data_IF_202397274486
#
_entry.id   IF_202397274486
#
_cell.length_a   1.000
_cell.length_b   1.000
_cell.length_c   1.000
_cell.angle_alpha   90.00
_cell.angle_beta   90.00
_cell.angle_gamma   90.00
#
_symmetry.space_group_name_H-M   'P 1'
#
loop_
_entity.id
_entity.type
_entity.pdbx_description
1 polymer ?
#
# COMPACT_ATOMS: atom_id res chain seq x y z
N UNK A 1 9.70 1.95 -9.53
CA UNK A 1 9.00 1.31 -7.91
C UNK A 1 9.43 0.26 -7.15
N UNK A 2 9.76 0.64 -6.26
CA UNK A 2 10.55 -0.87 -5.28
C UNK A 2 9.53 -1.79 -5.00
N UNK A 3 9.60 -2.93 -5.06
CA UNK A 3 8.57 -4.53 -4.74
C UNK A 3 8.21 -4.25 -3.81
N UNK A 4 8.85 -3.95 -2.57
CA UNK A 4 8.11 -3.56 -1.41
C UNK A 4 7.13 -3.04 -1.46
N UNK A 5 6.96 -1.83 -2.09
CA UNK A 5 5.27 -1.12 -1.98
C UNK A 5 4.84 -1.80 -2.74
N UNK A 6 4.56 -2.65 -3.95
CA UNK A 6 3.45 -3.55 -4.50
C UNK A 6 3.24 -4.35 -3.99
N UNK A 7 4.27 -5.28 -3.27
CA UNK A 7 3.62 -6.32 -2.93
C UNK A 7 2.63 -6.13 -1.14
N UNK A 8 3.72 -4.66 -0.38
CA UNK A 8 2.73 -3.98 0.57
C UNK A 8 1.38 -3.56 0.18
N UNK A 9 1.16 -3.27 -0.93
CA UNK A 9 -0.03 -3.27 -1.86
C UNK A 9 -1.12 -4.12 -1.81
N UNK A 10 -0.32 -5.37 -2.60
CA UNK A 10 -0.96 -6.95 -2.46
C UNK A 10 -1.74 -7.04 -0.71
N UNK A 11 -0.47 -6.80 0.07
CA UNK A 11 -1.06 -7.59 1.16
C UNK A 11 -2.34 -6.63 2.13
N UNK A 12 -2.08 -5.33 1.95
CA UNK A 12 -3.45 -4.40 2.41
C UNK A 12 -3.92 -4.45 1.57
N UNK A 13 -4.62 -4.88 0.11
CA UNK A 13 -5.70 -5.24 -0.43
C UNK A 13 -6.25 -6.59 0.03
N UNK A 14 -4.92 -7.73 -0.03
CA UNK A 14 -6.11 -8.84 0.90
C UNK A 14 -6.59 -9.42 2.27
N UNK A 15 -5.60 -8.05 3.17
CA UNK A 15 -6.14 -8.24 4.05
C UNK A 15 -7.62 -7.17 4.48
N UNK A 16 -7.95 -6.59 3.71
CA UNK A 16 -8.97 -5.50 3.57
C UNK A 16 -10.22 -6.22 3.18
N UNK A 17 -10.13 -6.48 1.45
CA UNK A 17 -10.87 -7.24 0.50
C UNK A 17 -10.90 -8.75 0.23
N UNK A 18 -9.41 -9.29 0.82
CA UNK A 18 -9.75 -10.93 0.91
C UNK A 18 -8.99 -11.32 -0.47
N UNK A 19 -8.61 -12.47 -0.77
CA UNK A 19 -7.79 -12.99 -1.72
C UNK A 19 -9.03 -12.67 -3.29
N UNK A 20 -9.89 -13.07 -3.27
CA UNK A 20 -11.05 -13.23 -4.46
C UNK A 20 -10.85 -11.83 -5.01
N UNK A 21 -10.87 -11.08 -4.58
CA UNK A 21 -10.87 -9.34 -4.62
C UNK A 21 -9.76 -8.94 -5.44
N UNK A 22 -8.23 -9.37 -4.41
CA UNK A 22 -6.96 -9.35 -4.87
C UNK A 22 -7.05 -10.31 -6.46
N UNK A 23 -7.39 -11.25 -6.35
CA UNK A 23 -7.62 -11.95 -8.12
C UNK A 23 -7.91 -10.99 -8.91
N UNK A 24 -9.25 -10.49 -8.59
CA UNK A 24 -9.88 -9.30 -9.44
C UNK A 24 -8.90 -7.70 -9.78
N UNK A 25 -8.43 -7.69 -8.84
CA UNK A 25 -7.61 -6.56 -9.23
C UNK A 25 -6.26 -6.49 -9.91
N UNK A 26 -5.72 -7.76 -9.50
CA UNK A 26 -4.19 -7.84 -10.62
C UNK A 26 -4.88 -8.09 -11.77
N UNK A 27 -6.22 -8.81 -12.39
CA UNK A 27 -6.30 -9.21 -13.14
C UNK A 27 -6.54 -8.03 -14.56
N UNK A 28 -7.81 -6.71 -13.59
CA UNK A 28 -7.84 -5.74 -13.92
C UNK A 28 -6.80 -4.59 -14.62
N UNK A 29 -5.97 -4.88 -13.49
CA UNK A 29 -4.44 -3.84 -13.46
C UNK A 29 -2.95 -4.64 -14.57
N UNK A 30 -3.92 -6.07 -15.76
CA UNK A 30 -2.78 -6.37 -16.21
C UNK A 30 -1.84 -7.37 -15.69
N UNK A 31 -1.65 -7.33 -14.23
CA UNK A 31 -0.49 -7.80 -13.79
C UNK A 31 -0.76 -9.29 -13.31
N UNK A 32 -1.61 -9.96 -13.92
CA UNK A 32 -2.55 -11.16 -13.68
C UNK A 32 -1.69 -12.39 -13.26
N UNK A 33 0.05 -12.45 -13.47
CA UNK A 33 0.45 -13.48 -13.22
C UNK A 33 2.28 -12.76 -12.23
N UNK A 34 1.53 -11.52 -12.06
CA UNK A 34 2.88 -10.86 -11.15
C UNK A 34 3.29 -11.58 -10.00
N UNK A 35 4.43 -11.53 -9.50
CA UNK A 35 4.86 -11.81 -8.39
C UNK A 35 5.74 -10.69 -7.81
N UNK A 36 5.39 -9.92 -6.78
CA UNK A 36 6.17 -9.26 -6.35
C UNK A 36 7.65 -9.61 -4.93
N UNK A 37 8.63 -9.21 -5.40
CA UNK A 37 10.09 -9.56 -4.44
C UNK A 37 10.11 -8.03 -3.91
N UNK A 38 10.59 -7.95 -2.66
CA UNK A 38 10.99 -6.46 -1.67
C UNK A 38 11.91 -5.72 -2.53
N UNK A 39 13.08 -6.81 -2.88
CA UNK A 39 14.48 -6.32 -3.30
C UNK A 39 14.54 -6.14 -4.67
N UNK A 40 13.69 -6.30 -5.62
CA UNK A 40 13.46 -6.01 -6.95
C UNK A 40 12.96 -4.90 -7.19
N UNK A 41 12.89 -4.12 -8.21
CA UNK A 41 12.16 -2.94 -8.99
C UNK A 41 11.28 -3.18 -10.18
N UNK A 42 10.24 -2.55 -10.33
CA UNK A 42 8.85 -3.19 -11.40
C UNK A 42 8.43 -1.32 -11.67
N UNK A 43 8.37 -1.65 -13.33
CA UNK A 43 7.09 0.14 -13.10
C UNK A 43 6.45 0.49 -12.41
N UNK A 44 6.84 1.56 -12.49
CA UNK A 44 5.74 2.56 -11.47
C UNK A 44 4.43 3.00 -11.70
N UNK A 45 3.98 2.72 -12.88
CA UNK A 45 2.49 2.31 -13.42
C UNK A 45 1.38 1.37 -12.77
N UNK A 46 2.22 0.52 -12.82
CA UNK A 46 1.59 -0.71 -12.31
C UNK A 46 1.05 -0.49 -10.65
N UNK A 47 1.49 -0.08 -9.81
CA UNK A 47 0.95 0.80 -8.62
C UNK A 47 -0.31 1.74 -9.24
N UNK A 48 -0.11 2.65 -10.05
CA UNK A 48 -1.17 3.45 -10.25
C UNK A 48 -2.61 2.50 -10.88
N UNK A 49 -2.42 1.78 -11.88
CA UNK A 49 -3.24 0.47 -12.49
C UNK A 49 -3.85 -0.17 -10.92
N UNK A 50 -2.81 -0.76 -10.21
CA UNK A 50 -3.95 -1.77 -9.12
C UNK A 50 -4.71 -0.76 -8.22
N UNK A 51 -4.14 0.50 -7.96
CA UNK A 51 -5.20 1.30 -6.97
C UNK A 51 -6.16 1.99 -7.82
N UNK A 52 -6.05 2.37 -9.39
CA UNK A 52 -7.47 2.39 -10.02
C UNK A 52 -8.04 1.23 -10.16
N UNK A 53 -7.48 -0.01 -10.37
CA UNK A 53 -8.39 -1.37 -10.69
C UNK A 53 -9.49 -1.20 -9.16
N UNK A 54 -8.87 -1.15 -7.73
CA UNK A 54 -9.09 -0.90 -6.56
C UNK A 54 -10.54 -0.18 -6.42
N UNK A 55 -10.19 1.32 -6.73
CA UNK A 55 -11.26 2.51 -6.77
C UNK A 55 -12.26 2.27 -7.17
N UNK A 56 -12.63 1.22 -8.97
CA UNK A 56 -13.46 0.94 -9.44
C UNK A 56 -14.48 -0.07 -8.36
N UNK A 57 -13.60 -1.25 -7.89
CA UNK A 57 -14.21 -2.18 -7.10
C UNK A 57 -14.76 -1.78 -5.63
N UNK A 58 -14.29 -0.47 -5.11
CA UNK A 58 -14.46 -0.08 -3.39
C UNK A 58 -15.51 1.49 -4.11
N UNK A 59 -15.44 2.61 -5.53
CA UNK A 59 -16.34 3.30 -5.03
C UNK A 59 -15.37 4.80 -4.53
N UNK A 60 -14.03 4.42 -3.79
CA UNK A 60 -12.97 5.27 -3.41
C UNK A 60 -12.39 5.57 -4.56
N UNK A 61 -12.04 6.85 -4.35
CA UNK A 61 -11.17 7.86 -5.62
C UNK A 61 -9.76 7.18 -5.20
N UNK A 62 -8.92 7.22 -6.56
CA UNK A 62 -7.94 6.65 -6.80
C UNK A 62 -7.09 6.97 -5.76
N UNK A 63 -6.95 8.75 -5.15
CA UNK A 63 -6.07 9.48 -4.17
C UNK A 63 -5.94 8.79 -2.91
N UNK A 64 -7.51 8.44 -2.77
CA UNK A 64 -8.05 8.06 -1.18
C UNK A 64 -7.64 6.75 -0.69
N UNK A 65 -7.21 5.76 -2.55
CA UNK A 65 -6.83 4.47 -2.19
C UNK A 65 -4.87 4.71 -1.86
N UNK A 66 -4.76 4.86 -2.68
CA UNK A 66 -3.21 5.57 -2.38
C UNK A 66 -3.20 6.17 -0.76
N UNK A 67 -3.51 6.89 -0.40
CA UNK A 67 -3.51 7.75 0.76
C UNK A 67 -3.57 6.86 1.78
N UNK A 68 -4.95 5.93 2.02
CA UNK A 68 -5.33 5.03 2.94
C UNK A 68 -4.65 3.72 2.71
N UNK A 69 -3.42 3.15 1.70
CA UNK A 69 -2.36 2.32 1.63
C UNK A 69 -1.17 3.36 1.88
N UNK A 70 -0.72 3.76 1.77
CA UNK A 70 0.14 4.90 2.53
C UNK A 70 0.42 4.73 3.75
N UNK A 71 -0.49 5.02 3.98
CA UNK A 71 -0.89 5.14 6.01
C UNK A 71 -0.18 3.26 6.67
N UNK A 72 -0.56 2.58 5.98
CA UNK A 72 -0.38 0.75 6.35
C UNK A 72 0.63 0.90 5.44
N UNK A 73 1.21 0.95 4.60
CA UNK A 73 2.68 1.06 4.05
C UNK A 73 4.12 1.72 4.84
N UNK A 74 3.61 2.45 5.56
CA UNK A 74 4.84 2.98 6.47
C UNK A 74 5.54 1.91 7.74
N UNK A 75 4.12 1.42 8.43
CA UNK A 75 4.48 0.15 9.30
C UNK A 75 5.89 -0.86 8.50
N UNK A 76 5.52 -1.11 7.58
CA UNK A 76 5.79 -2.51 6.58
C UNK A 76 7.28 -1.87 5.75
N UNK A 77 7.29 -0.36 5.50
CA UNK A 77 8.64 0.53 5.53
C UNK A 77 9.96 0.35 6.83
N UNK A 78 9.40 0.35 7.78
CA UNK A 78 9.70 0.90 9.11
C UNK A 78 10.16 -0.81 9.45
N UNK A 79 9.20 -1.86 9.22
CA UNK A 79 9.82 -2.98 9.16
C UNK A 79 11.06 -3.64 8.42
N UNK A 80 10.97 -3.40 7.17
CA UNK A 80 11.85 -3.40 6.02
C UNK A 80 13.16 -2.70 6.23
N UNK A 81 13.29 -1.23 6.49
CA UNK A 81 14.34 -0.70 5.84
C UNK A 81 14.42 0.29 7.51
N UNK A 82 13.99 0.05 8.59
CA UNK A 82 14.20 0.93 10.07
C UNK A 82 15.53 0.51 10.42
N UNK A 83 16.52 -0.07 10.04
CA UNK A 83 17.69 -0.22 10.18
C UNK A 83 18.60 0.90 9.46
N UNK A 84 18.17 1.63 8.36
CA UNK A 84 18.38 3.05 8.28
C UNK A 84 18.11 4.51 8.48
N UNK A 85 17.40 4.47 9.46
CA UNK A 85 16.76 4.86 10.11
C UNK A 85 17.14 5.25 11.49
N UNK A 86 17.70 6.58 12.23
CA UNK A 86 18.80 6.92 13.30
C UNK A 86 17.79 6.26 13.92
N UNK A 87 18.07 6.13 15.56
CA UNK A 87 16.86 5.34 16.74
C UNK A 87 16.82 6.97 16.70
N UNK A 88 17.43 8.21 17.19
CA UNK A 88 17.13 9.23 17.59
C UNK A 88 16.77 10.16 16.91
N UNK A 89 16.09 10.08 15.48
CA UNK A 89 15.40 10.85 14.76
C UNK A 89 13.78 10.47 14.99
N UNK A 90 13.25 11.89 15.00
CA UNK A 90 11.63 11.73 14.95
C UNK A 90 11.24 11.76 13.54
N UNK A 91 9.71 12.05 14.32
CA UNK A 91 9.24 11.54 12.54
C UNK A 91 9.56 12.91 11.40
N UNK A 92 9.69 14.30 11.88
CA UNK A 92 10.47 15.30 10.68
C UNK A 92 11.76 14.97 10.80
N UNK A 93 12.58 13.99 11.51
CA UNK A 93 14.27 13.88 10.91
C UNK A 93 14.17 13.26 10.20
N UNK A 94 13.21 11.52 10.30
CA UNK A 94 12.78 10.84 9.21
C UNK A 94 12.70 11.56 7.86
N UNK A 95 11.78 12.42 7.79
CA UNK A 95 11.30 12.68 6.98
C UNK A 95 12.28 14.32 6.24
N UNK A 96 13.46 14.79 7.11
CA UNK A 96 14.31 16.02 6.40
C UNK A 96 15.26 15.14 5.75
N UNK A 97 15.11 13.84 6.13
CA UNK A 97 16.21 12.84 5.87
C UNK A 97 15.69 11.81 4.65
N UNK A 98 14.99 12.19 4.62
CA UNK A 98 14.08 10.97 3.24
C UNK A 98 14.83 11.40 2.17
N UNK A 99 15.16 11.66 1.40
CA UNK A 99 15.96 11.42 0.19
C UNK A 99 16.59 10.93 -0.11
N UNK A 100 17.95 11.02 1.41
CA UNK A 100 18.85 9.92 1.55
C UNK A 100 18.43 8.56 1.46
N UNK A 101 17.40 8.69 2.05
CA UNK A 101 16.44 7.38 2.84
C UNK A 101 15.95 6.36 1.52
N UNK A 102 15.14 7.33 0.38
CA UNK A 102 14.79 6.66 -0.63
C UNK A 102 15.95 6.17 -1.65
N UNK A 103 16.98 6.39 -1.59
CA UNK A 103 18.26 6.22 -2.47
C UNK A 103 18.77 5.68 -2.04
N UNK A 104 19.11 4.88 -0.63
CA UNK A 104 19.60 3.83 -0.25
C UNK A 104 18.29 2.68 -0.10
N UNK A 105 17.68 2.86 0.17
CA UNK A 105 16.17 1.93 -0.50
C UNK A 105 16.28 1.48 -1.48
N UNK A 106 17.03 2.10 -2.60
CA UNK A 106 16.68 1.71 -3.92
C UNK A 106 18.09 0.88 -4.67
N UNK A 107 19.11 1.45 -4.01
CA UNK A 107 20.72 0.85 -3.93
C UNK A 107 20.41 -0.42 -3.03
N UNK A 108 19.86 -0.64 -2.03
CA UNK A 108 19.84 -2.22 -1.88
C UNK A 108 18.74 -3.22 -2.71
N UNK A 109 18.01 -2.54 -3.78
CA UNK A 109 17.28 -3.12 -4.81
C UNK A 109 18.04 -3.40 -6.06
N UNK A 110 19.10 -2.72 -6.07
CA UNK A 110 20.06 -2.70 -7.06
C UNK A 110 20.32 -2.05 -8.12
N UNK A 111 19.58 -0.41 -7.77
CA UNK A 111 19.93 0.61 -8.39
C UNK A 111 21.37 1.11 -8.62
N UNK A 112 22.09 1.02 -9.19
CA UNK A 112 23.26 1.82 -8.87
C UNK A 112 23.50 3.30 -9.27
N UNK A 113 22.45 4.20 -9.53
CA UNK A 113 22.24 5.30 -9.79
C UNK A 113 21.32 6.00 -8.98
N UNK A 114 20.78 5.69 -8.06
CA UNK A 114 19.19 6.01 -7.65
C UNK A 114 19.48 7.73 -7.56
N UNK A 115 17.88 8.31 -7.74
CA UNK A 115 17.42 9.49 -7.48
C UNK A 115 16.38 9.40 -6.87
N UNK A 116 16.32 10.13 -5.84
CA UNK A 116 15.01 10.22 -5.11
C UNK A 116 13.59 11.47 -5.78
N UNK A 117 13.01 11.15 -6.15
CA UNK A 117 11.57 12.06 -6.63
C UNK A 117 11.09 12.88 -5.68
N UNK A 118 11.74 12.75 -4.09
CA UNK A 118 11.15 13.74 -3.08
C UNK A 118 12.44 14.01 -2.80
N UNK A 119 12.14 15.23 -2.44
CA UNK A 119 13.67 16.51 -1.18
C UNK A 119 12.51 17.14 -0.10
N UNK A 120 13.85 17.04 0.98
CA UNK A 120 12.94 17.76 1.78
C UNK A 120 13.49 18.82 2.64
N UNK A 121 13.27 19.56 2.99
CA UNK A 121 14.32 20.48 3.82
C UNK A 121 12.90 21.07 5.37
N UNK A 122 14.06 21.85 5.96
CA UNK A 122 13.45 22.46 7.22
C UNK A 122 12.49 23.38 6.35
N UNK A 123 11.97 23.87 7.13
CA UNK A 123 10.76 25.44 6.78
C UNK A 123 10.96 26.39 7.94
N UNK A 124 10.37 27.54 8.06
CA UNK A 124 10.43 28.62 8.65
C UNK A 124 10.01 28.53 10.15
N UNK A 125 8.77 28.02 9.97
CA UNK A 125 8.30 27.49 11.81
C UNK A 125 8.44 26.04 11.91
N UNK A 126 9.21 25.48 12.04
CA UNK A 126 10.07 24.08 12.19
C UNK A 126 9.04 22.98 11.55
N UNK A 127 8.22 23.66 10.53
CA UNK A 127 8.08 21.85 9.47
C UNK A 127 8.64 21.70 8.70
N UNK A 128 8.96 20.29 8.23
CA UNK A 128 9.84 20.08 7.21
C UNK A 128 8.19 20.27 5.48
N UNK A 129 9.29 20.79 4.68
CA UNK A 129 8.50 20.89 3.40
C UNK A 129 9.35 19.64 2.29
N UNK A 130 8.05 19.16 2.04
CA UNK A 130 8.76 17.55 1.00
C UNK A 130 8.30 18.38 -0.35
N UNK A 131 9.39 18.28 -0.84
CA UNK A 131 8.79 19.04 -2.50
C UNK A 131 8.96 17.56 -3.18
N UNK A 132 8.24 17.11 -4.18
CA UNK A 132 7.90 16.20 -5.07
C UNK A 132 7.97 16.48 -6.32
N UNK A 133 8.42 15.72 -7.41
CA UNK A 133 8.05 15.33 -8.94
C UNK A 133 8.54 14.20 -9.14
N UNK A 134 7.17 13.77 -9.96
CA UNK A 134 7.63 12.93 -10.50
C UNK A 134 6.07 12.36 -11.82
N UNK A 135 6.85 11.63 -12.72
CA UNK A 135 5.45 11.36 -13.84
C UNK A 135 4.32 10.16 -13.27
N UNK A 136 4.91 9.50 -12.24
CA UNK A 136 3.99 9.05 -11.64
C UNK A 136 2.91 9.75 -10.58
N UNK A 137 2.70 10.60 -10.48
CA UNK A 137 2.26 11.82 -10.23
C UNK A 137 1.67 11.18 -8.17
N UNK A 138 2.12 10.58 -7.66
CA UNK A 138 2.14 9.94 -6.08
C UNK A 138 1.71 10.65 -4.80
N UNK A 139 1.45 11.84 -5.33
CA UNK A 139 1.36 12.40 -3.96
C UNK A 139 0.54 11.90 -2.85
N UNK A 140 -0.62 11.42 -3.35
CA UNK A 140 -1.11 11.03 -2.58
C UNK A 140 -0.97 9.69 -1.89
N UNK A 141 -0.12 8.98 -2.66
CA UNK A 141 0.85 7.96 -1.52
C UNK A 141 1.85 8.32 -0.23
N UNK A 142 2.40 9.72 -1.08
CA UNK A 142 3.56 10.82 -0.12
C UNK A 142 2.69 10.99 1.05
N UNK A 143 1.65 11.44 1.05
CA UNK A 143 0.63 12.52 2.12
C UNK A 143 0.54 10.88 3.08
N UNK A 144 0.19 9.78 2.27
CA UNK A 144 -0.23 8.34 3.18
C UNK A 144 0.96 8.19 4.21
N UNK A 145 1.77 8.08 3.84
CA UNK A 145 3.09 7.49 4.09
C UNK A 145 3.56 8.43 5.13
N UNK A 146 3.70 9.60 5.29
CA UNK A 146 4.23 10.65 5.91
C UNK A 146 3.08 10.62 7.24
N UNK A 147 1.67 10.17 7.17
CA UNK A 147 0.45 10.01 8.25
C UNK A 147 1.14 8.49 8.86
N UNK A 148 1.48 7.59 8.44
CA UNK A 148 1.47 6.82 8.51
C UNK A 148 2.81 6.56 9.95
N UNK A 149 3.67 7.15 8.93
CA UNK A 149 5.26 7.39 9.87
C UNK A 149 5.04 8.28 10.72
N UNK A 150 4.31 9.10 11.07
CA UNK A 150 3.98 10.31 12.24
C UNK A 150 3.44 9.27 13.38
N UNK A 151 1.83 8.21 12.82
CA UNK A 151 1.53 7.09 13.75
C UNK A 151 2.60 6.11 14.65
N UNK A 152 3.26 5.49 13.59
CA UNK A 152 4.42 4.30 14.04
C UNK A 152 5.35 5.03 14.52
N UNK A 153 5.53 6.63 14.61
CA UNK A 153 6.50 7.31 15.64
C UNK A 153 6.00 7.65 16.86
N UNK A 154 4.78 7.72 16.68
CA UNK A 154 3.98 8.10 17.95
C UNK A 154 3.96 9.65 18.15
N UNK A 155 3.79 10.11 17.01
CA UNK A 155 4.40 11.32 16.72
C UNK A 155 3.04 12.21 15.34
N UNK A 156 1.75 12.01 15.51
CA UNK A 156 0.65 12.25 14.57
C UNK A 156 1.03 13.51 14.19
N UNK A 157 0.98 13.84 12.51
CA UNK A 157 1.68 14.53 11.54
C UNK A 157 0.44 15.48 10.84
N UNK A 158 0.53 16.56 10.97
CA UNK A 158 -0.63 17.64 10.08
C UNK A 158 0.42 17.94 8.60
N UNK A 159 -0.43 17.55 7.48
CA UNK A 159 0.49 17.72 5.67
C UNK A 159 -1.24 18.60 5.49
N UNK A 160 -0.20 19.50 5.26
CA UNK A 160 -0.89 20.90 3.56
C UNK A 160 -0.28 20.59 2.57
N UNK A 161 -0.93 20.73 1.78
CA UNK A 161 -0.63 20.69 0.44
C UNK A 161 -0.77 21.95 -0.60
N UNK A 162 0.31 22.62 -0.36
CA UNK A 162 -0.16 24.05 -0.93
C UNK A 162 -0.10 24.18 -2.73
N UNK A 163 0.86 22.84 -3.24
CA UNK A 163 0.92 22.86 -4.30
C UNK A 163 0.83 21.26 -5.09
N UNK A 164 0.05 21.37 -5.81
CA UNK A 164 -0.02 19.75 -6.35
C UNK A 164 -0.12 19.75 -8.15
N UNK A 165 0.96 18.26 -8.23
CA UNK A 165 0.62 17.95 -9.60
C UNK A 165 -0.52 17.97 -10.45
N UNK A 166 -1.93 16.93 -9.64
CA UNK A 166 -2.81 16.88 -9.93
C UNK A 166 -3.65 17.92 -10.20
N UNK A 167 -3.21 19.26 -9.84
CA UNK A 167 -3.94 20.68 -10.23
C UNK A 167 -3.25 21.56 -10.54
N UNK A 168 -2.16 20.34 -11.79
CA UNK A 168 -1.40 21.22 -12.60
C UNK A 168 -0.18 21.99 -12.26
N UNK A 169 0.46 21.73 -11.29
CA UNK A 169 1.78 22.53 -10.50
C UNK A 169 2.45 21.95 -11.29
N UNK A 170 4.10 22.17 -11.73
CA UNK A 170 5.46 21.22 -11.90
C UNK A 170 5.56 20.56 -11.00
N UNK A 171 5.65 20.64 -9.42
CA UNK A 171 5.47 19.88 -8.59
C UNK A 171 4.78 19.98 -7.34
N UNK A 172 4.42 18.82 -6.47
CA UNK A 172 3.94 18.93 -5.34
C UNK A 172 4.32 19.44 -4.42
N UNK A 173 4.09 20.34 -3.20
CA UNK A 173 5.04 20.87 -2.24
C UNK A 173 3.63 20.91 -1.42
N UNK A 174 4.39 19.94 0.22
CA UNK A 174 3.67 19.36 1.15
C UNK A 174 4.54 20.20 2.13
N UNK A 175 3.53 21.19 3.46
CA UNK A 175 4.03 21.24 4.49
C UNK A 175 3.60 20.61 5.35
N UNK A 176 4.90 19.52 6.15
CA UNK A 176 4.22 18.48 7.25
C UNK A 176 4.84 19.18 8.85
N UNK A 177 3.91 18.79 10.13
CA UNK A 177 4.20 20.09 11.12
C UNK A 177 3.69 18.81 12.09
N UNK A 178 4.02 18.84 13.18
CA UNK A 178 3.52 18.14 14.47
C UNK A 178 2.48 18.41 14.79
N UNK A 179 0.99 17.63 14.65
CA UNK A 179 -0.34 17.41 15.22
C UNK A 179 0.13 18.09 16.98
N UNK A 180 -0.31 19.14 17.33
CA UNK A 180 -0.34 19.54 18.86
C UNK A 180 -1.62 18.85 19.64
N UNK A 181 -1.15 18.62 20.77
CA UNK A 181 -1.80 18.07 21.60
C UNK A 181 -3.64 18.81 21.49
N UNK A 182 -3.62 19.89 21.57
CA UNK A 182 -4.68 20.65 21.70
C UNK A 182 -5.79 20.43 20.08
N UNK A 183 -5.28 20.13 19.25
CA UNK A 183 -5.78 19.96 17.97
C UNK A 183 -6.04 18.14 17.65
N UNK A 184 -5.37 17.59 17.94
CA UNK A 184 -5.46 16.28 18.63
C UNK A 184 -7.09 15.60 19.45
N UNK A 185 -7.29 16.98 20.54
CA UNK A 185 -8.36 16.99 21.52
C UNK A 185 -9.52 17.22 20.45
N UNK A 186 -9.80 18.23 20.31
CA UNK A 186 -10.92 18.60 18.92
C UNK A 186 -11.20 18.08 18.03
N UNK A 187 -10.43 17.39 17.38
CA UNK A 187 -10.34 16.06 16.45
C UNK A 187 -10.92 14.76 16.94
N UNK A 188 -10.30 14.09 17.96
CA UNK A 188 -11.20 13.11 18.47
C UNK A 188 -12.78 13.58 18.85
N UNK A 189 -12.68 14.95 19.43
CA UNK A 189 -14.40 15.83 20.12
C UNK A 189 -14.86 15.51 18.59
N UNK A 190 -14.59 16.04 17.43
CA UNK A 190 -15.20 16.12 16.22
C UNK A 190 -15.58 14.85 15.56
N UNK A 191 -14.57 13.43 15.69
CA UNK A 191 -15.07 12.37 14.93
C UNK A 191 -16.39 11.84 16.10
N UNK A 192 -16.02 12.12 17.51
CA UNK A 192 -16.59 11.26 18.26
C UNK A 192 -18.11 12.03 18.20
N UNK A 193 -18.64 13.33 17.70
CA UNK A 193 -19.57 14.06 17.45
C UNK A 193 -20.04 13.74 16.37
N UNK A 194 -19.59 13.61 15.62
CA UNK A 194 -20.14 12.90 13.98
C UNK A 194 -20.18 10.85 14.15
N UNK A 195 -19.74 10.46 15.08
CA UNK A 195 -20.62 8.79 15.20
C UNK A 195 -21.38 8.93 16.54
N UNK A 196 -21.91 9.46 17.53
CA UNK A 196 -23.19 10.40 18.15
C UNK A 196 -24.32 10.49 17.34
N UNK A 197 -25.16 9.43 17.47
CA UNK A 197 -26.67 9.64 17.08
C UNK A 197 -26.41 11.47 17.43
N UNK A 198 -27.63 12.13 17.01
CA UNK A 198 -28.49 13.17 17.69
C UNK A 198 -28.91 12.33 18.79
N UNK A 199 -28.81 13.27 20.19
CA UNK A 199 -29.77 12.75 21.43
C UNK A 199 -31.28 12.66 21.47
N UNK A 200 -31.88 11.69 20.69
CA UNK A 200 -33.24 11.70 20.78
C UNK A 200 -33.60 11.71 21.86
N UNK A 201 -34.43 12.07 22.60
CA UNK A 201 -35.07 12.32 24.07
C UNK A 201 -35.78 11.15 23.67
N UNK A 202 -35.59 10.13 25.09
CA UNK A 202 -36.73 9.16 25.26
C UNK A 202 -38.13 9.21 24.71
N UNK A 203 -38.65 10.05 24.24
CA UNK A 203 -40.22 9.97 23.46
C UNK A 203 -39.98 10.13 21.94
N UNK A 204 -38.68 10.58 21.64
CA UNK A 204 -38.53 10.40 20.00
C UNK A 204 -38.30 8.51 19.62
N UNK A 205 -37.05 7.99 20.71
CA UNK A 205 -36.62 6.59 20.83
C UNK A 205 -38.46 5.63 20.50
N UNK A 206 -39.11 6.17 21.37
CA UNK A 206 -40.10 5.49 21.86
C UNK A 206 -41.07 5.64 20.75
N UNK A 207 -41.70 6.60 20.11
CA UNK A 207 -42.36 6.99 19.04
C UNK A 207 -41.64 6.65 17.56
N UNK A 208 -40.50 6.14 17.76
CA UNK A 208 -39.80 5.55 16.43
C UNK A 208 -39.50 3.70 16.72
N UNK A 209 -39.90 3.36 17.67
CA UNK A 209 -39.76 2.25 18.09
C UNK A 209 -41.05 1.21 18.29
N UNK A 210 -42.48 2.28 18.68
CA UNK A 210 -43.62 2.38 18.74
C UNK A 210 -45.01 2.95 18.62
N UNK A 211 -44.33 3.77 17.71
CA UNK A 211 -45.62 4.41 16.99
C UNK A 211 -46.91 3.84 15.92
N UNK A 212 -47.66 3.97 16.36
CA UNK A 212 -48.85 3.73 15.52
C UNK A 212 -49.58 2.31 15.49
N UNK A 213 -49.46 1.53 16.05
CA UNK A 213 -50.81 0.23 15.99
C UNK A 213 -52.03 0.88 16.37
N UNK A 214 -52.59 1.34 15.34
CA UNK A 214 -54.05 1.82 15.06
C UNK A 214 -54.49 0.88 14.35
N UNK A 215 -55.68 0.20 14.05
CA UNK A 215 -56.13 -0.58 13.71
C UNK A 215 -55.12 -1.62 12.26
N UNK A 216 -55.56 -3.01 13.42
CA UNK A 216 -55.68 -4.06 12.27
C UNK A 216 -56.51 -5.36 12.85
N UNK A 217 -57.70 -5.27 13.34
CA UNK A 217 -58.65 -6.66 13.45
C UNK A 217 -58.59 -8.22 12.28
N UNK A 218 -57.85 -8.80 13.16
CA UNK A 218 -57.90 -10.14 12.51
C UNK A 218 -56.72 -10.43 11.56
N UNK A 219 -56.08 -11.42 12.40
CA UNK A 219 -54.74 -11.96 12.26
C UNK A 219 -55.28 -13.36 12.98
N UNK A 220 -55.48 -14.90 12.50
CA UNK A 220 -55.74 -15.96 13.70
C UNK A 220 -54.18 -16.04 14.11
N UNK A 221 -54.19 -17.06 15.03
CA UNK A 221 -53.28 -17.55 15.95
C UNK A 221 -52.57 -18.82 14.95
N UNK A 222 -51.42 -19.02 14.62
CA UNK A 222 -49.94 -19.84 14.96
C UNK A 222 -50.42 -21.26 15.47
N UNK A 223 -50.47 -22.38 14.98
CA UNK A 223 -50.85 -23.79 15.49
C UNK A 223 -49.33 -23.99 16.55
N UNK A 224 -49.86 -24.44 17.39
CA UNK A 224 -49.12 -24.62 18.52
C UNK A 224 -47.33 -25.89 18.29
N UNK A 225 -46.41 -25.65 18.01
CA UNK A 225 -45.53 -27.06 17.69
C UNK A 225 -44.62 -26.90 19.10
N UNK A 226 -44.76 -28.17 19.36
CA UNK A 226 -44.56 -28.97 20.62
C UNK A 226 -42.95 -28.97 20.38
N UNK A 227 -42.09 -28.36 21.56
CA UNK A 227 -41.04 -29.52 22.44
C UNK A 227 -39.41 -29.47 22.38
N UNK A 228 -38.94 -28.44 22.75
CA UNK A 228 -37.64 -28.05 23.10
C UNK A 228 -36.27 -29.37 23.08
N UNK A 229 -36.77 -30.45 22.37
CA UNK A 229 -36.04 -31.41 22.46
C UNK A 229 -35.03 -32.10 21.25
N UNK A 230 -35.26 -31.17 19.91
CA UNK A 230 -35.01 -31.89 18.57
C UNK A 230 -33.21 -30.96 18.50
N UNK A 231 -32.82 -29.86 19.47
CA UNK A 231 -31.84 -29.37 18.96
C UNK A 231 -30.28 -29.48 19.74
N UNK A 232 -30.21 -30.73 20.54
CA UNK A 232 -29.32 -31.17 21.02
C UNK A 232 -28.82 -32.44 21.04
N UNK A 233 -29.16 -33.14 19.90
CA UNK A 233 -28.40 -34.63 19.67
C UNK A 233 -27.74 -34.47 18.14
N UNK A 234 -27.52 -33.46 17.66
CA UNK A 234 -26.86 -33.32 16.25
C UNK A 234 -25.13 -32.96 16.52
N UNK A 235 -24.57 -33.04 18.22
CA UNK A 235 -22.92 -33.18 18.32
C UNK A 235 -22.51 -34.40 18.91
N UNK A 236 -22.87 -35.65 18.48
CA UNK A 236 -22.04 -36.42 18.98
C UNK A 236 -22.07 -38.10 18.19
N UNK A 237 -21.04 -38.27 17.59
CA UNK A 237 -20.95 -39.37 16.34
C UNK A 237 -20.54 -39.17 15.08
N UNK A 238 -19.81 -39.00 14.41
CA UNK A 238 -18.86 -40.55 14.41
C UNK A 238 -17.52 -39.57 13.73
N UNK A 239 -16.36 -40.43 14.19
CA UNK A 239 -15.04 -40.01 13.83
C UNK A 239 -14.78 -41.82 13.16
N UNK A 240 -13.96 -41.40 12.28
CA UNK A 240 -13.15 -42.52 10.88
C UNK A 240 -14.04 -42.83 9.76
N UNK A 241 -13.18 -41.96 9.07
CA UNK A 241 -12.84 -42.66 7.61
C UNK A 241 -11.78 -42.62 7.02
N UNK A 242 -10.78 -43.35 6.71
CA UNK A 242 -9.47 -43.18 5.91
C UNK A 242 -9.39 -42.35 5.03
N UNK A 243 -8.08 -41.85 4.30
CA UNK A 243 -7.80 -41.07 3.36
C UNK A 243 -7.95 -41.58 2.13
N UNK A 244 -8.31 -40.59 0.86
CA UNK A 244 -8.04 -41.96 -0.61
C UNK A 244 -6.52 -41.98 -1.00
N UNK A 245 -6.24 -43.10 -1.30
CA UNK A 245 -4.86 -43.66 -2.19
C UNK A 245 -4.29 -42.35 -3.25
N UNK A 246 -3.06 -41.75 -2.96
CA UNK A 246 -2.08 -41.47 -4.46
C UNK A 246 -1.93 -42.11 -5.44
N UNK A 247 -2.88 -41.56 -6.65
CA UNK A 247 -2.71 -42.44 -7.65
C UNK A 247 -1.91 -40.91 -8.23
N UNK A 248 -0.29 -41.25 -8.43
CA UNK A 248 0.23 -40.39 -9.28
C UNK A 248 1.00 -41.95 -10.44
N UNK A 249 0.51 -41.33 -11.35
CA UNK A 249 0.95 -42.11 -12.75
C UNK A 249 2.54 -41.11 -13.55
N UNK A 250 3.44 -41.55 -13.11
CA UNK A 250 4.37 -41.24 -13.12
C UNK A 250 4.47 -41.21 -14.95
N UNK A 251 4.46 -39.92 -15.73
CA UNK A 251 4.71 -39.25 -16.79
C UNK A 251 5.98 -39.56 -17.67
N UNK A 252 6.31 -40.67 -18.74
CA UNK A 252 7.09 -40.89 -19.44
C UNK A 252 7.95 -40.21 -19.54
N UNK A 253 9.44 -40.13 -19.23
CA UNK A 253 10.62 -39.39 -19.45
C UNK A 253 10.76 -39.63 -21.37
N UNK A 254 10.75 -38.41 -21.79
CA UNK A 254 10.58 -38.30 -23.35
C UNK A 254 12.59 -37.46 -23.31
N UNK A 255 13.39 -38.14 -23.25
CA UNK A 255 14.61 -37.48 -24.15
C UNK A 255 14.82 -36.08 -24.83
N UNK A 256 15.75 -35.71 -23.96
CA UNK A 256 16.14 -34.63 -24.72
C UNK A 256 16.91 -34.57 -25.99
N UNK A 257 16.65 -33.81 -26.74
CA UNK A 257 17.10 -33.72 -27.99
C UNK A 257 18.78 -32.47 -28.13
N UNK A 258 19.34 -32.87 -28.28
CA UNK A 258 20.76 -32.13 -27.97
C UNK A 258 20.89 -30.76 -28.64
N UNK A 259 21.98 -30.04 -28.31
CA UNK A 259 22.09 -28.24 -28.43
C UNK A 259 22.24 -28.35 -30.09
N UNK A 260 21.95 -27.22 -30.64
CA UNK A 260 22.65 -27.39 -31.67
C UNK A 260 23.75 -26.30 -31.71
N UNK A 261 25.42 -26.93 -31.93
CA UNK A 261 26.54 -26.11 -31.67
C UNK A 261 26.72 -24.67 -32.34
N UNK A 262 26.78 -23.52 -31.50
CA UNK A 262 26.80 -22.59 -31.89
C UNK A 262 28.61 -22.13 -33.28
N UNK A 263 28.54 -22.17 -34.38
CA UNK A 263 30.03 -21.56 -35.08
C UNK A 263 30.74 -20.40 -34.19
N UNK A 264 31.87 -21.17 -33.61
CA UNK A 264 32.76 -19.70 -33.82
C UNK A 264 33.07 -18.96 -34.54
N UNK A 265 32.87 -17.77 -34.51
CA UNK A 265 33.35 -16.58 -35.10
C UNK A 265 34.82 -16.51 -35.12
N UNK A 266 35.66 -15.98 -35.99
CA UNK A 266 37.08 -15.70 -36.13
C UNK A 266 37.07 -14.53 -35.25
N UNK A 267 37.61 -14.52 -34.13
CA UNK A 267 38.96 -13.57 -33.48
C UNK A 267 39.95 -12.52 -34.72
N UNK A 268 39.02 -10.96 -34.19
CA UNK A 268 40.04 -9.79 -34.83
C UNK A 268 40.94 -9.79 -34.12
N UNK A 269 42.43 -9.53 -34.45
CA UNK A 269 43.36 -8.87 -33.79
C UNK A 269 43.67 -7.48 -33.30
N UNK A 270 44.16 -7.15 -31.98
CA UNK A 270 43.75 -5.61 -31.71
C UNK A 270 44.63 -4.86 -32.55
N UNK A 271 43.97 -3.64 -33.06
CA UNK A 271 45.26 -2.95 -33.81
C UNK A 271 46.48 -2.53 -32.69
N UNK A 272 47.91 -2.68 -33.27
CA UNK A 272 49.71 -2.39 -32.46
C UNK A 272 48.91 -0.43 -32.06
N UNK A 273 49.26 -0.88 -30.57
CA UNK A 273 50.15 0.94 -29.89
C UNK A 273 51.18 1.03 -31.00
N UNK A 274 51.53 1.73 -31.36
CA UNK A 274 52.26 2.69 -31.77
C UNK A 274 52.15 4.57 -31.94
N UNK A 275 52.46 5.30 -31.47
CA UNK A 275 52.06 6.83 -31.62
C UNK A 275 51.96 7.49 -30.34
N UNK A 276 53.37 7.80 -30.03
CA UNK A 276 53.70 8.97 -28.80
C UNK A 276 53.35 10.20 -29.68
N UNK A 277 52.53 10.70 -28.60
CA UNK A 277 52.29 12.69 -28.90
C UNK A 277 51.74 12.93 -27.73
N UNK A 278 53.11 12.93 -26.75
CA UNK A 278 53.35 13.59 -25.83
C UNK A 278 53.32 14.75 -26.15
N UNK A 279 52.47 15.89 -26.62
CA UNK A 279 52.28 17.67 -26.42
C UNK A 279 50.58 17.78 -26.68
N UNK A 280 50.56 18.71 -26.01
CA UNK A 280 49.31 19.90 -26.21
C UNK A 280 48.15 20.16 -24.98
N UNK A 281 48.71 20.33 -23.73
CA UNK A 281 48.84 21.00 -23.14
C UNK A 281 49.23 22.07 -22.61
N UNK A 282 49.87 23.39 -23.02
CA UNK A 282 49.65 24.60 -23.03
C UNK A 282 49.46 26.06 -23.62
N UNK A 283 48.62 26.53 -23.10
CA UNK A 283 47.83 27.90 -23.38
C UNK A 283 46.14 27.53 -23.86
N UNK A 284 45.56 27.87 -23.49
CA UNK A 284 45.20 29.23 -23.04
C UNK A 284 43.79 29.61 -21.88
#
# INVERSE_FOLDING_TARGET
MLGVILLGFQNYVRERLGEELWRTIRNEAGVAERVYLPSQTYPGEELHALATSMSRLTGMSPALVLESFGDKLASELLRVYGNLVDPRWRVLDVLVHSEELIERMAQRSGDLAPHSPVTARWGRDGEVVLVYQSHLKGCALIKGVVRGLGANLEQPVLVDENRCMLAGAPTCEMAVKLERTTQLTERAQGLARRLTPPAMGRSALKNALFGDRGDMSSVPPPPASSSKQELLSAWRTETKTNPPASGVTPARISTLPAEPRTPSMPSTPPPSSDGDASELWRRR
#
